data_IF_323156050600
#
_entry.id   IF_323156050600
#
_cell.length_a   1.000
_cell.length_b   1.000
_cell.length_c   1.000
_cell.angle_alpha   90.00
_cell.angle_beta   90.00
_cell.angle_gamma   90.00
#
_symmetry.space_group_name_H-M   'P 1'
#
loop_
_entity.id
_entity.type
_entity.pdbx_description
1 polymer ?
#
# COMPACT_ATOMS: atom_id res chain seq x y z
N UNK A 1 2.68 31.47 39.27
CA UNK A 1 2.06 31.18 38.00
C UNK A 1 3.26 31.16 37.00
N UNK A 2 4.04 32.56 37.06
CA UNK A 2 5.04 32.02 35.66
C UNK A 2 6.71 30.82 35.19
N UNK A 3 6.24 29.68 36.92
CA UNK A 3 6.82 28.90 36.82
C UNK A 3 6.68 27.51 36.60
N UNK A 4 5.41 27.22 36.31
CA UNK A 4 4.47 26.53 36.16
C UNK A 4 4.40 26.06 34.33
N UNK A 5 4.40 27.39 33.62
CA UNK A 5 4.27 27.33 32.41
C UNK A 5 5.81 27.04 31.85
N UNK A 6 6.72 26.81 32.59
CA UNK A 6 7.86 26.62 32.29
C UNK A 6 8.28 24.97 32.25
N UNK A 7 7.61 24.53 33.33
CA UNK A 7 7.96 22.81 33.51
C UNK A 7 7.02 22.25 32.40
N UNK A 8 5.73 23.34 31.80
CA UNK A 8 5.17 21.88 30.93
C UNK A 8 5.50 22.49 29.53
N UNK A 9 6.47 22.77 29.01
CA UNK A 9 7.00 23.32 27.89
C UNK A 9 8.18 22.31 28.27
N UNK A 10 8.68 22.12 28.61
CA UNK A 10 10.04 21.41 28.84
C UNK A 10 9.75 19.98 28.84
N UNK A 11 8.17 19.43 29.08
CA UNK A 11 7.75 18.26 29.26
C UNK A 11 7.32 17.85 27.79
N UNK A 12 6.69 19.08 27.43
CA UNK A 12 6.14 19.12 25.81
C UNK A 12 7.18 18.56 24.70
N UNK A 13 8.09 19.47 25.44
CA UNK A 13 9.51 19.07 23.78
C UNK A 13 10.28 17.98 23.92
N UNK A 14 10.53 17.25 25.24
CA UNK A 14 11.09 16.22 25.55
C UNK A 14 10.29 15.26 25.39
N UNK A 15 8.77 14.85 25.30
CA UNK A 15 7.81 13.72 24.95
C UNK A 15 7.87 13.64 23.51
N UNK A 16 7.34 14.97 22.71
CA UNK A 16 8.38 14.86 20.92
C UNK A 16 9.39 14.79 20.68
N UNK A 17 10.40 15.05 21.18
CA UNK A 17 11.98 14.39 20.92
C UNK A 17 11.85 12.76 21.11
N UNK A 18 11.35 12.20 22.36
CA UNK A 18 11.54 11.01 22.16
C UNK A 18 10.54 10.04 21.68
N UNK A 19 9.39 10.75 21.42
CA UNK A 19 8.20 9.95 19.57
C UNK A 19 8.92 10.23 18.53
N UNK A 20 9.67 10.99 18.16
CA UNK A 20 10.15 11.57 16.78
C UNK A 20 11.60 10.11 16.74
N UNK A 21 12.52 10.12 17.38
CA UNK A 21 13.51 9.24 17.96
C UNK A 21 13.01 8.21 17.94
N UNK A 22 12.12 7.39 18.47
CA UNK A 22 11.35 6.30 18.53
C UNK A 22 10.99 5.69 16.60
N UNK A 23 10.40 6.88 16.42
CA UNK A 23 9.96 6.65 14.94
C UNK A 23 11.04 6.24 13.70
N UNK A 24 12.10 7.07 13.82
CA UNK A 24 13.27 7.24 13.41
C UNK A 24 13.78 5.92 13.44
N UNK A 25 13.89 5.28 14.80
CA UNK A 25 14.50 4.17 15.29
C UNK A 25 13.78 2.86 14.25
N UNK A 26 12.53 3.29 14.46
CA UNK A 26 11.72 1.89 14.15
C UNK A 26 11.80 1.79 12.41
N UNK A 27 11.85 2.83 11.63
CA UNK A 27 11.88 3.08 10.26
C UNK A 27 13.35 2.02 9.92
N UNK A 28 14.56 2.65 10.24
CA UNK A 28 15.92 2.52 10.41
C UNK A 28 15.72 0.77 10.23
N UNK A 29 15.32 0.51 11.48
CA UNK A 29 15.13 -1.14 11.93
C UNK A 29 14.31 -2.03 10.91
N UNK A 30 13.21 -1.54 10.53
CA UNK A 30 12.74 -2.30 9.33
C UNK A 30 13.11 -2.36 7.96
N UNK A 31 13.51 -1.14 8.01
CA UNK A 31 14.33 -1.02 6.37
C UNK A 31 15.66 -2.49 6.25
N UNK A 32 16.29 -2.06 7.70
CA UNK A 32 17.49 -3.01 7.57
C UNK A 32 16.94 -4.61 7.52
N UNK A 33 15.42 -5.22 8.28
CA UNK A 33 15.48 -6.26 8.26
C UNK A 33 14.33 -6.04 6.93
N UNK A 34 14.17 -5.64 6.28
CA UNK A 34 13.72 -6.43 4.73
C UNK A 34 15.08 -6.18 4.08
N UNK A 35 16.30 -5.45 4.04
CA UNK A 35 17.78 -5.95 3.23
C UNK A 35 18.02 -7.10 3.45
N UNK A 36 17.76 -7.54 5.23
CA UNK A 36 18.28 -8.86 5.54
C UNK A 36 17.29 -9.92 4.91
N UNK A 37 15.92 -9.35 4.88
CA UNK A 37 15.54 -10.70 3.86
C UNK A 37 15.39 -11.01 2.45
N UNK A 38 15.39 -10.09 2.07
CA UNK A 38 15.91 -9.87 0.50
C UNK A 38 17.78 -10.64 0.14
N UNK A 39 18.32 -10.54 1.23
CA UNK A 39 19.40 -11.69 1.05
C UNK A 39 19.69 -12.78 1.98
N UNK A 40 18.26 -13.18 1.80
CA UNK A 40 17.98 -14.47 2.72
C UNK A 40 17.96 -14.69 3.72
N UNK A 41 18.67 -13.66 4.58
CA UNK A 41 19.20 -14.01 6.19
C UNK A 41 17.71 -13.83 6.91
N UNK A 42 17.09 -14.84 6.90
CA UNK A 42 16.03 -14.41 7.25
C UNK A 42 15.58 -14.76 8.98
N UNK A 43 16.24 -15.52 10.07
CA UNK A 43 16.46 -15.23 10.88
C UNK A 43 16.75 -14.22 11.80
N UNK A 44 18.33 -13.39 10.81
CA UNK A 44 18.36 -12.18 11.14
C UNK A 44 16.98 -11.06 10.98
N UNK A 45 16.68 -11.02 10.00
CA UNK A 45 15.59 -10.40 9.61
C UNK A 45 14.30 -10.32 10.16
N UNK A 46 13.70 -11.58 10.59
CA UNK A 46 12.87 -11.54 11.64
C UNK A 46 12.81 -11.02 13.48
N UNK A 47 13.81 -11.24 13.50
CA UNK A 47 14.59 -10.82 15.14
C UNK A 47 15.03 -9.00 14.90
N UNK A 48 15.14 -8.37 13.63
CA UNK A 48 15.38 -7.12 13.59
C UNK A 48 14.21 -6.08 12.93
N UNK A 49 12.82 -6.98 12.96
CA UNK A 49 11.71 -6.82 12.75
C UNK A 49 11.53 -6.33 14.29
N UNK A 50 11.13 -7.63 15.32
CA UNK A 50 11.17 -7.23 16.50
C UNK A 50 11.91 -6.47 17.14
N UNK A 51 13.09 -6.39 16.78
CA UNK A 51 14.05 -5.20 17.43
C UNK A 51 13.09 -3.81 17.08
N UNK A 52 12.37 -3.56 15.96
CA UNK A 52 12.00 -2.31 15.27
C UNK A 52 10.66 -2.17 16.24
N UNK A 53 9.68 -3.38 16.43
CA UNK A 53 8.44 -3.42 16.89
C UNK A 53 8.66 -2.52 18.83
N UNK A 54 9.83 -3.19 19.31
CA UNK A 54 10.22 -3.06 20.35
C UNK A 54 10.28 -1.49 20.56
N UNK A 55 11.27 -1.13 20.03
CA UNK A 55 11.93 0.22 19.69
C UNK A 55 11.09 1.62 19.38
N UNK A 56 9.38 0.94 18.55
CA UNK A 56 8.40 2.05 18.85
C UNK A 56 7.04 1.29 19.88
N UNK A 57 7.85 0.74 21.13
CA UNK A 57 6.56 0.47 21.96
C UNK A 57 5.98 -0.48 22.03
N UNK A 58 5.97 -2.34 20.99
CA UNK A 58 5.29 -2.85 20.49
C UNK A 58 3.98 -2.11 19.33
N UNK A 59 4.47 -0.97 19.07
CA UNK A 59 3.20 -0.55 17.55
C UNK A 59 4.42 -1.20 16.43
N UNK A 60 3.05 -1.17 15.51
CA UNK A 60 4.24 -1.60 14.37
C UNK A 60 3.09 -1.55 13.07
N UNK A 61 2.75 -1.25 11.59
CA UNK A 61 2.36 -1.17 11.16
C UNK A 61 1.97 -2.66 9.97
N UNK A 62 1.00 -2.93 9.98
CA UNK A 62 0.18 -4.20 9.24
C UNK A 62 1.46 -4.56 8.38
N UNK A 63 1.71 -3.96 7.56
CA UNK A 63 2.86 -4.32 6.63
C UNK A 63 4.40 -5.28 6.91
N UNK A 64 4.24 -4.26 8.18
CA UNK A 64 5.77 -4.98 8.83
C UNK A 64 5.41 -5.81 9.74
N UNK A 65 4.27 -6.32 10.19
CA UNK A 65 4.29 -7.72 11.12
C UNK A 65 3.66 -8.91 10.23
N UNK A 66 3.17 -8.39 9.00
CA UNK A 66 3.14 -9.39 7.57
C UNK A 66 4.47 -9.88 7.09
N UNK A 67 5.65 -8.99 6.76
CA UNK A 67 6.61 -9.54 6.57
C UNK A 67 7.38 -10.29 7.93
N UNK A 68 7.28 -9.36 8.89
CA UNK A 68 8.01 -10.16 9.98
C UNK A 68 7.27 -11.77 10.15
N UNK A 69 6.37 -11.69 10.23
CA UNK A 69 5.51 -13.28 9.90
C UNK A 69 6.68 -14.10 8.89
N UNK A 70 6.43 -13.22 7.88
CA UNK A 70 7.23 -14.39 6.63
C UNK A 70 8.76 -14.64 7.12
N UNK A 71 9.09 -13.72 7.38
CA UNK A 71 10.88 -13.91 7.61
C UNK A 71 10.90 -14.88 8.66
N UNK A 72 9.81 -14.77 9.81
CA UNK A 72 10.12 -15.98 11.11
C UNK A 72 9.60 -17.24 10.56
N UNK A 73 8.61 -17.33 8.91
CA UNK A 73 7.89 -18.61 8.64
C UNK A 73 9.23 -19.36 7.96
N UNK A 74 9.94 -17.94 6.89
CA UNK A 74 10.80 -18.77 6.18
C UNK A 74 12.55 -19.23 7.63
N UNK A 75 12.70 -18.73 8.56
CA UNK A 75 13.43 -19.12 9.92
C UNK A 75 13.00 -20.25 10.55
N UNK A 76 12.08 -21.02 10.56
CA UNK A 76 11.71 -22.29 10.55
C UNK A 76 11.06 -21.74 12.08
N UNK A 77 10.59 -20.53 12.55
CA UNK A 77 9.96 -20.40 13.98
C UNK A 77 8.32 -20.47 13.50
N UNK A 78 7.88 -21.48 13.81
CA UNK A 78 6.06 -21.02 13.57
C UNK A 78 5.76 -20.24 14.89
N UNK A 79 6.09 -20.52 16.07
CA UNK A 79 5.58 -19.93 17.48
C UNK A 79 5.40 -17.92 17.05
N UNK A 80 6.28 -17.56 16.72
CA UNK A 80 6.52 -15.94 16.25
C UNK A 80 5.98 -15.78 15.12
N UNK A 81 6.29 -16.55 14.19
CA UNK A 81 5.25 -16.16 12.54
C UNK A 81 3.72 -16.09 13.43
N UNK A 82 3.18 -17.24 14.26
CA UNK A 82 1.65 -17.30 14.12
C UNK A 82 1.57 -16.25 14.89
N UNK A 83 1.98 -15.69 16.05
CA UNK A 83 2.55 -14.63 17.26
C UNK A 83 1.97 -13.77 15.91
N UNK A 84 2.82 -13.39 15.53
CA UNK A 84 2.78 -12.14 13.97
C UNK A 84 1.30 -12.28 13.22
N UNK A 85 1.05 -13.04 12.48
CA UNK A 85 0.03 -13.21 11.73
C UNK A 85 -1.19 -13.08 12.24
N UNK A 86 -1.91 -13.51 14.21
CA UNK A 86 -2.74 -13.25 14.79
C UNK A 86 -2.64 -11.85 14.87
N UNK A 87 -1.91 -11.42 15.21
CA UNK A 87 -1.99 -9.41 15.37
C UNK A 87 -2.41 -9.07 13.93
N UNK A 88 -2.16 -9.18 13.14
CA UNK A 88 -2.00 -8.76 11.74
C UNK A 88 -4.00 -9.35 11.54
N UNK A 89 -4.18 -10.36 11.96
CA UNK A 89 -5.82 -11.00 11.76
C UNK A 89 -6.71 -10.17 12.38
N UNK A 90 -6.19 -9.70 13.99
CA UNK A 90 -6.83 -9.37 14.88
C UNK A 90 -6.89 -7.93 15.19
N UNK A 91 -5.86 -7.65 15.68
CA UNK A 91 -5.35 -5.76 15.85
C UNK A 91 -5.95 -5.03 14.57
N UNK A 92 -5.72 -5.65 13.29
CA UNK A 92 -5.44 -4.67 11.81
C UNK A 92 -7.01 -5.08 11.53
N UNK A 93 -7.69 -6.05 11.64
CA UNK A 93 -8.90 -6.63 10.99
C UNK A 93 -8.75 -7.11 9.90
N UNK A 94 -7.31 -7.64 9.45
CA UNK A 94 -6.57 -8.23 7.57
C UNK A 94 -8.12 -9.33 7.36
N UNK A 95 -7.87 -8.96 5.68
CA UNK A 95 -9.52 -9.57 5.88
C UNK A 95 -9.54 -10.00 3.88
N UNK A 96 -7.80 -9.95 3.57
CA UNK A 96 -7.51 -10.14 2.53
C UNK A 96 -7.48 -12.10 2.51
N UNK A 97 -8.17 -12.53 2.24
CA UNK A 97 -8.39 -14.57 2.46
C UNK A 97 -7.02 -15.01 1.59
N UNK A 98 -7.57 -14.62 0.13
CA UNK A 98 -7.10 -15.04 -0.86
C UNK A 98 -5.40 -14.78 -0.62
N UNK A 99 -4.83 -13.64 -0.77
CA UNK A 99 -3.34 -13.48 -0.61
C UNK A 99 -2.83 -14.12 1.08
N UNK A 100 -3.66 -14.43 1.70
CA UNK A 100 -2.92 -15.00 3.12
C UNK A 100 -2.64 -16.74 2.99
N UNK A 101 -4.04 -17.45 2.27
CA UNK A 101 -3.99 -18.92 2.27
C UNK A 101 -3.58 -19.01 1.04
N UNK A 102 -3.13 -17.77 0.10
CA UNK A 102 -2.37 -18.67 -0.99
C UNK A 102 -0.46 -17.91 -1.61
N UNK A 103 -0.84 -17.21 -0.07
CA UNK A 103 1.42 -16.75 0.08
C UNK A 103 2.02 -17.86 0.05
N UNK A 104 2.95 -18.35 -0.64
CA UNK A 104 3.92 -19.16 -0.71
C UNK A 104 5.30 -19.61 -0.09
N UNK A 105 5.22 -18.41 1.21
CA UNK A 105 5.66 -18.35 2.44
C UNK A 105 5.02 -18.42 3.06
N UNK A 106 3.84 -18.32 3.31
CA UNK A 106 2.83 -18.94 4.75
C UNK A 106 2.45 -20.32 4.44
N UNK A 107 2.87 -20.92 3.24
CA UNK A 107 1.93 -21.65 2.91
C UNK A 107 2.36 -23.24 4.20
N UNK A 108 4.14 -22.97 4.41
CA UNK A 108 4.80 -24.11 5.35
C UNK A 108 3.82 -23.99 6.73
N UNK A 109 2.84 -23.08 6.96
CA UNK A 109 2.04 -23.41 8.15
C UNK A 109 0.90 -24.00 7.89
N UNK A 110 0.39 -24.14 6.47
CA UNK A 110 -0.74 -25.06 6.52
C UNK A 110 -1.05 -26.47 7.41
N UNK A 111 -0.13 -26.90 7.46
CA UNK A 111 0.28 -28.20 8.52
C UNK A 111 -0.45 -27.80 10.07
N UNK A 112 -0.10 -27.06 10.57
CA UNK A 112 -0.06 -26.08 12.12
C UNK A 112 -1.98 -25.83 12.41
N UNK A 113 -2.48 -26.58 13.62
CA UNK A 113 -3.38 -26.42 14.07
C UNK A 113 -4.03 -24.91 13.82
N UNK A 114 -2.94 -23.65 14.52
CA UNK A 114 -3.91 -22.45 13.94
C UNK A 114 -3.54 -22.15 12.93
N UNK A 115 -2.84 -22.72 11.67
CA UNK A 115 -3.69 -22.29 9.86
C UNK A 115 -4.88 -22.01 10.36
N UNK A 116 -5.92 -22.97 10.55
CA UNK A 116 -7.42 -22.98 10.30
C UNK A 116 -7.86 -22.10 11.36
N UNK A 117 -7.41 -21.75 12.71
CA UNK A 117 -7.88 -20.46 13.59
C UNK A 117 -7.54 -19.47 12.92
N UNK A 118 -6.07 -19.20 12.29
CA UNK A 118 -5.92 -17.92 11.72
C UNK A 118 -7.24 -17.68 10.15
N UNK A 119 -7.51 -18.60 9.54
CA UNK A 119 -7.68 -17.93 8.13
C UNK A 119 -9.54 -17.84 8.86
N UNK A 120 -9.90 -18.70 9.77
CA UNK A 120 -11.52 -18.41 10.03
C UNK A 120 -11.46 -16.94 10.89
N UNK A 121 -10.32 -16.47 11.54
CA UNK A 121 -10.26 -14.63 12.27
C UNK A 121 -9.92 -14.32 10.90
N UNK A 122 -9.43 -14.50 9.61
CA UNK A 122 -9.41 -13.85 8.36
C UNK A 122 -10.84 -13.37 7.25
N UNK A 123 -11.56 -14.53 7.72
CA UNK A 123 -12.58 -15.00 6.58
C UNK A 123 -14.01 -13.81 8.04
N UNK A 124 -13.94 -13.72 9.29
CA UNK A 124 -14.82 -13.45 9.78
C UNK A 124 -14.57 -12.00 10.16
N UNK A 125 -13.10 -11.08 9.48
CA UNK A 125 -12.90 -10.04 9.23
C UNK A 125 -13.06 -9.88 7.66
N UNK A 126 -13.48 -10.64 6.67
CA UNK A 126 -13.93 -10.00 5.64
C UNK A 126 -15.63 -9.80 5.83
N UNK A 127 -16.26 -9.43 6.89
CA UNK A 127 -17.97 -9.01 7.54
C UNK A 127 -18.23 -10.08 7.98
N UNK A 128 -19.73 -10.14 8.71
CA UNK A 128 -20.28 -10.55 9.34
C UNK A 128 -21.28 -10.86 8.39
N UNK A 129 -20.83 -9.74 6.90
CA UNK A 129 -22.50 -10.25 6.10
C UNK A 129 -22.21 -10.54 4.62
N UNK A 130 -21.27 -11.61 5.00
CA UNK A 130 -21.45 -12.64 3.32
C UNK A 130 -22.86 -12.25 2.93
N UNK A 131 -23.95 -12.75 3.78
CA UNK A 131 -25.39 -12.38 3.43
C UNK A 131 -25.93 -10.92 2.61
N UNK A 132 -24.97 -10.01 2.68
CA UNK A 132 -25.46 -8.47 2.29
C UNK A 132 -24.68 -8.48 1.03
N UNK A 133 -23.07 -9.61 0.65
CA UNK A 133 -22.28 -9.23 -0.52
C UNK A 133 -23.30 -9.60 -1.72
N UNK A 134 -23.06 -8.50 -2.78
CA UNK A 134 -23.96 -8.84 -3.81
C UNK A 134 -22.85 -10.00 -5.19
N UNK A 135 -23.36 -11.32 -4.57
CA UNK A 135 -22.67 -12.56 -5.33
C UNK A 135 -22.26 -11.90 -7.34
N UNK A 136 -23.18 -11.30 -7.89
CA UNK A 136 -22.97 -10.88 -9.17
C UNK A 136 -22.06 -9.76 -9.30
N UNK A 137 -22.51 -8.88 -8.55
CA UNK A 137 -21.03 -7.57 -8.81
C UNK A 137 -19.33 -8.16 -8.14
N UNK A 138 -19.35 -9.16 -7.03
CA UNK A 138 -18.44 -10.13 -6.28
C UNK A 138 -17.81 -10.48 -7.47
N UNK A 139 -18.50 -11.30 -8.57
CA UNK A 139 -17.83 -12.21 -9.60
C UNK A 139 -17.42 -12.04 -10.24
N UNK A 140 -18.26 -10.45 -10.72
CA UNK A 140 -17.80 -9.27 -12.34
C UNK A 140 -16.57 -8.84 -11.47
N UNK A 141 -16.13 -8.11 -10.81
CA UNK A 141 -15.08 -7.19 -10.29
C UNK A 141 -13.92 -8.56 -9.83
N UNK A 142 -13.94 -9.50 -9.07
CA UNK A 142 -12.75 -10.49 -9.57
C UNK A 142 -12.33 -10.42 -10.67
N UNK A 143 -13.29 -10.50 -11.71
CA UNK A 143 -13.28 -10.67 -13.27
C UNK A 143 -12.36 -9.41 -13.75
N UNK A 144 -12.87 -8.55 -13.38
CA UNK A 144 -12.17 -7.11 -13.63
C UNK A 144 -10.52 -7.03 -12.65
N UNK A 145 -10.85 -7.59 -11.53
CA UNK A 145 -9.59 -7.71 -10.69
C UNK A 145 -8.28 -8.61 -12.33
N UNK A 146 -8.98 -9.61 -12.06
CA UNK A 146 -8.05 -10.42 -13.23
C UNK A 146 -7.61 -9.45 -14.61
N UNK A 147 -8.62 -8.95 -15.44
CA UNK A 147 -8.43 -8.94 -16.64
C UNK A 147 -6.83 -7.60 -16.04
N UNK A 148 -7.32 -6.78 -14.95
CA UNK A 148 -6.40 -5.67 -15.00
C UNK A 148 -5.05 -5.84 -14.15
N UNK A 149 -4.65 -7.14 -13.93
CA UNK A 149 -3.75 -7.45 -13.29
C UNK A 149 -2.91 -8.18 -13.66
N UNK A 150 -3.38 -9.37 -14.11
CA UNK A 150 -2.92 -10.73 -14.77
C UNK A 150 -1.65 -10.09 -15.86
N UNK A 151 -1.98 -9.32 -16.86
CA UNK A 151 -1.36 -8.95 -17.82
C UNK A 151 0.04 -7.92 -17.17
N UNK A 152 -0.10 -7.65 -16.35
CA UNK A 152 0.94 -6.49 -16.11
C UNK A 152 1.70 -7.27 -14.87
N UNK A 153 1.39 -8.29 -14.00
CA UNK A 153 2.53 -9.52 -13.80
C UNK A 153 3.12 -9.93 -14.95
N UNK A 154 2.56 -10.26 -16.21
CA UNK A 154 3.47 -10.46 -17.22
C UNK A 154 4.34 -9.71 -18.04
N UNK A 155 3.82 -8.87 -18.07
CA UNK A 155 5.03 -7.64 -18.70
C UNK A 155 6.28 -7.48 -17.45
N UNK A 156 6.39 -7.86 -16.51
CA UNK A 156 7.18 -7.56 -15.74
C UNK A 156 8.32 -9.04 -16.37
N UNK A 157 7.89 -9.95 -17.00
CA UNK A 157 8.77 -11.34 -16.97
C UNK A 157 8.74 -11.22 -18.25
N UNK A 158 7.88 -10.30 -19.36
CA UNK A 158 8.27 -9.94 -20.59
C UNK A 158 9.00 -8.81 -20.55
N UNK A 159 9.18 -7.77 -20.11
CA UNK A 159 10.16 -6.81 -19.92
C UNK A 159 11.92 -7.50 -19.62
N UNK A 160 11.77 -8.41 -18.86
CA UNK A 160 13.03 -8.33 -18.09
C UNK A 160 13.77 -9.52 -19.36
N UNK A 161 13.02 -10.18 -20.00
CA UNK A 161 13.32 -11.40 -21.57
C UNK A 161 13.63 -10.86 -22.19
N UNK A 162 12.98 -10.26 -22.85
CA UNK A 162 12.58 -9.25 -24.35
C UNK A 162 13.05 -8.17 -24.66
N UNK A 163 13.10 -7.35 -23.42
CA UNK A 163 13.06 -5.95 -23.28
C UNK A 163 11.82 -5.14 -23.76
N UNK A 164 11.41 -3.80 -22.77
CA UNK A 164 10.16 -3.15 -22.89
C UNK A 164 10.20 -2.73 -24.25
N UNK A 165 11.22 -2.11 -25.16
CA UNK A 165 11.18 -2.04 -26.68
C UNK A 165 11.11 -3.12 -27.75
N UNK A 166 10.74 -4.17 -27.47
CA UNK A 166 10.69 -5.64 -27.87
C UNK A 166 9.30 -5.45 -29.00
N UNK A 167 8.92 -6.12 -29.94
CA UNK A 167 8.18 -6.76 -30.56
C UNK A 167 6.69 -7.12 -28.76
N UNK A 168 8.01 -8.23 -28.53
CA UNK A 168 6.81 -8.90 -27.50
C UNK A 168 6.61 -7.83 -25.97
N UNK A 169 7.30 -6.67 -25.99
CA UNK A 169 7.25 -5.66 -24.54
C UNK A 169 5.69 -4.57 -24.97
N UNK A 170 5.78 -4.20 -26.36
CA UNK A 170 4.67 -3.65 -27.52
C UNK A 170 3.12 -4.39 -27.29
N UNK A 171 3.87 -5.92 -27.96
CA UNK A 171 2.69 -6.15 -27.79
C UNK A 171 1.73 -6.51 -26.22
N UNK A 172 2.32 -6.74 -25.07
CA UNK A 172 2.02 -7.08 -23.82
C UNK A 172 0.99 -5.53 -23.35
N UNK A 173 1.88 -4.64 -23.38
CA UNK A 173 1.32 -3.50 -23.32
C UNK A 173 0.12 -3.28 -24.08
N UNK A 174 0.05 -3.46 -25.82
CA UNK A 174 -0.89 -2.87 -26.32
C UNK A 174 -2.51 -3.91 -25.85
N UNK A 175 -2.02 -5.04 -25.22
CA UNK A 175 -2.86 -5.90 -24.76
C UNK A 175 -3.38 -5.59 -22.93
N UNK A 176 -2.69 -4.80 -22.62
CA UNK A 176 -2.88 -3.92 -20.95
C UNK A 176 -3.98 -2.91 -21.59
N UNK A 177 -3.25 -1.84 -22.42
CA UNK A 177 -4.45 -0.74 -23.00
C UNK A 177 -5.88 -1.69 -23.24
N UNK A 178 -5.88 -2.56 -24.01
CA UNK A 178 -7.21 -3.05 -24.53
C UNK A 178 -8.31 -3.21 -23.12
N UNK A 179 -7.76 -4.18 -22.61
CA UNK A 179 -8.35 -4.37 -20.63
C UNK A 179 -8.38 -3.57 -20.31
N UNK A 180 -7.50 -2.22 -20.06
CA UNK A 180 -7.41 -1.18 -19.30
C UNK A 180 -8.90 -0.16 -20.03
N UNK A 181 -8.95 -0.42 -21.36
CA UNK A 181 -10.22 0.13 -21.83
C UNK A 181 -11.83 -0.60 -21.53
N UNK A 182 -11.73 -1.53 -21.50
CA UNK A 182 -12.99 -2.66 -21.51
C UNK A 182 -12.95 -2.10 -19.55
N UNK A 183 -12.20 -2.58 -18.68
CA UNK A 183 -12.36 -2.04 -17.02
C UNK A 183 -12.85 -0.97 -16.86
N UNK A 184 -12.71 0.42 -17.78
CA UNK A 184 -12.99 1.46 -17.56
C UNK A 184 -14.73 1.72 -17.99
N UNK A 185 -14.90 0.86 -18.94
CA UNK A 185 -16.38 0.98 -19.68
C UNK A 185 -17.68 0.54 -18.50
N UNK A 186 -17.00 -0.78 -17.67
CA UNK A 186 -17.63 -1.60 -16.53
C UNK A 186 -17.57 -1.10 -15.73
N UNK A 187 -16.49 -0.16 -14.83
CA UNK A 187 -16.40 0.64 -13.70
C UNK A 187 -17.40 2.04 -13.52
N UNK A 188 -17.01 2.21 -15.11
CA UNK A 188 -17.55 3.85 -15.11
C UNK A 188 -19.19 3.85 -14.70
N UNK A 189 -19.45 2.36 -15.43
CA UNK A 189 -20.68 1.64 -15.32
C UNK A 189 -21.71 1.68 -14.50
N UNK A 190 -20.70 1.07 -13.63
CA UNK A 190 -20.86 0.50 -11.92
C UNK A 190 -21.39 1.80 -11.47
N UNK A 191 -20.27 2.51 -11.44
CA UNK A 191 -20.02 4.15 -10.79
C UNK A 191 -21.13 4.76 -10.73
N UNK A 192 -21.29 5.16 -12.37
CA UNK A 192 -22.66 6.02 -12.98
C UNK A 192 -24.03 5.58 -11.90
N UNK A 193 -23.75 3.83 -11.73
CA UNK A 193 -25.46 3.36 -11.35
C UNK A 193 -25.33 3.26 -10.20
N UNK A 194 -24.29 3.10 -9.07
CA UNK A 194 -24.23 2.38 -7.32
C UNK A 194 -23.69 4.23 -6.92
N UNK A 195 -22.58 4.80 -7.55
CA UNK A 195 -21.99 5.95 -7.05
C UNK A 195 -20.93 4.43 -6.20
N UNK A 196 -20.22 4.93 -5.59
CA UNK A 196 -19.19 4.35 -4.71
C UNK A 196 -19.49 3.16 -4.45
N UNK A 197 -19.18 1.56 -4.64
CA UNK A 197 -19.68 0.16 -3.98
C UNK A 197 -18.82 0.44 -2.97
N UNK A 198 -19.14 -0.01 -1.64
CA UNK A 198 -18.41 0.00 -0.50
C UNK A 198 -17.78 -1.28 -0.16
N UNK A 199 -16.93 -2.14 0.38
CA UNK A 199 -16.82 -3.24 0.70
C UNK A 199 -17.82 -4.18 1.34
N UNK A 200 -18.66 -3.56 1.76
CA UNK A 200 -20.03 -4.45 2.39
C UNK A 200 -20.96 -5.08 1.30
N UNK A 201 -20.67 -4.45 0.17
CA UNK A 201 -21.31 -5.34 -1.32
C UNK A 201 -20.15 -5.92 -1.95
N UNK A 202 -19.00 -5.69 -2.48
CA UNK A 202 -18.39 -6.03 -3.22
C UNK A 202 -17.04 -6.89 -2.57
N UNK A 203 -16.50 -6.89 -1.33
CA UNK A 203 -15.70 -7.25 -0.36
C UNK A 203 -14.48 -6.42 -0.65
N UNK A 204 -13.29 -6.73 -0.26
CA UNK A 204 -12.40 -5.74 -0.20
C UNK A 204 -11.87 -5.76 -1.40
N UNK A 205 -11.32 -6.67 -2.17
CA UNK A 205 -11.05 -7.29 -3.21
C UNK A 205 -11.61 -6.47 -3.97
N UNK A 206 -12.84 -6.80 -4.17
CA UNK A 206 -13.57 -5.28 -5.39
C UNK A 206 -13.85 -4.34 -5.08
N UNK A 207 -13.85 -3.74 -3.85
CA UNK A 207 -13.37 -2.05 -3.15
C UNK A 207 -12.04 -1.67 -4.10
N UNK A 208 -11.11 -2.24 -3.77
CA UNK A 208 -9.83 -1.96 -4.16
C UNK A 208 -9.59 -2.03 -5.36
N UNK A 209 -9.72 -3.19 -6.56
CA UNK A 209 -10.19 -3.04 -7.66
C UNK A 209 -11.55 -1.56 -8.27
N UNK A 210 -11.92 -1.18 -8.16
CA UNK A 210 -12.43 -0.02 -7.83
C UNK A 210 -11.56 1.20 -8.69
N UNK A 211 -10.86 1.35 -7.14
CA UNK A 211 -9.70 2.43 -7.14
C UNK A 211 -8.77 2.14 -7.82
N UNK A 212 -8.02 0.51 -8.78
CA UNK A 212 -6.89 0.20 -9.48
C UNK A 212 -7.19 0.32 -11.17
N UNK A 213 -8.72 0.47 -11.19
CA UNK A 213 -9.45 0.57 -12.67
C UNK A 213 -9.41 2.05 -13.17
N UNK A 214 -9.43 3.11 -11.97
CA UNK A 214 -9.27 4.40 -12.28
C UNK A 214 -8.12 5.05 -12.06
N UNK A 215 -7.25 4.29 -11.71
CA UNK A 215 -5.72 4.82 -11.44
C UNK A 215 -5.47 4.51 -13.09
N UNK A 216 -6.01 3.31 -14.00
CA UNK A 216 -5.61 3.18 -14.85
C UNK A 216 -6.25 3.83 -16.23
N UNK A 217 -7.29 4.25 -16.25
CA UNK A 217 -8.48 4.97 -16.46
C UNK A 217 -8.08 6.45 -17.14
N UNK A 218 -8.46 6.50 -18.22
CA UNK A 218 -7.96 8.14 -19.22
C UNK A 218 -8.32 9.24 -17.99
N UNK A 219 -8.17 10.21 -18.27
CA UNK A 219 -7.86 11.45 -17.41
C UNK A 219 -8.97 11.84 -17.34
N UNK A 220 -9.86 11.89 -18.23
CA UNK A 220 -11.84 12.37 -18.45
C UNK A 220 -12.26 11.59 -17.23
N UNK A 221 -12.05 10.16 -16.76
CA UNK A 221 -12.71 9.07 -16.50
C UNK A 221 -12.19 9.42 -14.83
N UNK A 222 -11.02 9.68 -14.67
CA UNK A 222 -10.73 10.09 -13.29
C UNK A 222 -10.71 11.20 -12.30
N UNK A 223 -10.98 12.26 -13.25
CA UNK A 223 -11.44 13.55 -13.37
C UNK A 223 -13.28 13.36 -12.98
N UNK A 224 -13.99 12.95 -13.65
CA UNK A 224 -15.24 12.58 -13.47
C UNK A 224 -15.31 12.03 -11.93
N UNK A 225 -14.87 10.48 -11.55
CA UNK A 225 -15.17 9.81 -10.42
C UNK A 225 -14.03 10.51 -9.18
N UNK A 226 -13.20 11.31 -8.93
CA UNK A 226 -12.33 12.00 -8.15
C UNK A 226 -13.56 12.43 -6.70
N UNK A 227 -14.32 13.26 -7.22
CA UNK A 227 -15.34 13.65 -6.29
C UNK A 227 -16.13 12.51 -5.63
N UNK A 228 -16.07 11.90 -6.75
CA UNK A 228 -16.94 10.37 -5.91
C UNK A 228 -16.47 9.13 -5.11
N UNK A 229 -15.46 9.83 -5.17
CA UNK A 229 -14.22 8.94 -4.66
C UNK A 229 -13.58 9.86 -3.19
N UNK A 230 -13.28 10.88 -3.27
CA UNK A 230 -13.56 11.64 -2.24
C UNK A 230 -14.55 11.60 -1.14
N UNK A 231 -15.55 11.62 -1.54
CA UNK A 231 -16.83 11.52 -0.79
C UNK A 231 -16.86 9.87 -0.18
N UNK A 232 -16.48 8.86 -0.91
CA UNK A 232 -16.54 7.63 -0.28
C UNK A 232 -15.37 7.30 0.57
N UNK A 233 -14.57 8.21 0.45
CA UNK A 233 -13.23 7.85 1.97
C UNK A 233 -13.46 8.71 2.98
N UNK A 234 -14.11 9.78 3.00
CA UNK A 234 -15.08 10.24 3.71
C UNK A 234 -16.10 9.67 4.57
N UNK A 235 -16.94 9.04 3.93
CA UNK A 235 -17.77 8.09 4.41
C UNK A 235 -17.17 6.72 4.69
N UNK A 236 -16.05 6.40 4.45
CA UNK A 236 -15.44 4.96 4.77
C UNK A 236 -15.71 3.93 3.91
N UNK A 237 -16.00 4.06 2.71
CA UNK A 237 -16.54 3.18 1.67
C UNK A 237 -14.82 3.04 0.90
N UNK A 238 -14.00 3.82 0.85
CA UNK A 238 -13.02 3.75 0.00
C UNK A 238 -12.23 4.21 0.54
N UNK A 239 -11.04 3.60 0.26
CA UNK A 239 -9.27 3.60 1.08
C UNK A 239 -8.91 4.85 1.01
N UNK A 240 -8.42 5.51 1.79
CA UNK A 240 -7.34 6.75 2.12
C UNK A 240 -6.66 6.53 1.19
N UNK A 241 -5.56 5.74 1.11
CA UNK A 241 -4.60 5.79 0.32
C UNK A 241 -4.73 5.63 -1.31
N UNK A 242 -5.90 4.63 -1.99
CA UNK A 242 -6.30 4.82 -3.07
C UNK A 242 -6.73 6.04 -3.53
N UNK A 243 -7.17 7.14 -2.84
CA UNK A 243 -7.50 7.98 -2.98
C UNK A 243 -6.29 9.19 -3.17
N UNK A 244 -5.67 8.92 -2.25
CA UNK A 244 -4.64 9.95 -2.40
C UNK A 244 -3.09 9.52 -4.06
N UNK A 245 -3.05 8.35 -4.22
CA UNK A 245 -2.62 7.72 -5.59
C UNK A 245 -3.33 8.37 -6.95
N UNK A 246 -4.73 8.34 -6.90
CA UNK A 246 -5.48 9.26 -7.96
C UNK A 246 -5.29 10.62 -7.91
N UNK A 247 -5.45 11.62 -6.64
CA UNK A 247 -5.09 12.44 -6.85
C UNK A 247 -3.78 13.01 -7.15
N UNK A 248 -2.63 12.30 -6.49
CA UNK A 248 -1.74 12.66 -7.32
C UNK A 248 -1.62 12.76 -8.46
N UNK A 249 -1.47 11.17 -9.42
CA UNK A 249 -1.61 10.68 -10.59
C UNK A 249 -2.55 12.17 -11.50
N UNK A 250 -3.78 12.45 -10.96
CA UNK A 250 -4.40 13.17 -12.06
C UNK A 250 -3.87 14.90 -12.05
N UNK A 251 -3.24 15.28 -10.95
CA UNK A 251 -2.58 16.40 -10.89
C UNK A 251 -1.61 16.65 -11.37
N UNK A 252 -0.89 15.14 -11.63
CA UNK A 252 0.80 14.83 -12.59
C UNK A 252 0.02 14.96 -13.74
N UNK A 253 -0.88 14.61 -14.24
CA UNK A 253 -1.36 14.25 -15.92
C UNK A 253 -1.91 15.53 -16.28
N UNK A 254 -2.37 16.75 -15.75
CA UNK A 254 -2.24 17.89 -15.56
C UNK A 254 -1.13 18.84 -15.46
N UNK A 255 -0.17 18.38 -15.37
CA UNK A 255 1.25 19.38 -15.41
C UNK A 255 1.02 19.73 -13.92
N UNK A 256 0.47 19.52 -12.91
CA UNK A 256 0.58 19.82 -11.54
C UNK A 256 1.64 19.44 -10.78
N UNK A 257 1.79 20.14 -9.78
CA UNK A 257 2.59 19.22 -8.60
C UNK A 257 1.54 18.48 -7.33
N UNK A 258 2.02 17.08 -7.37
CA UNK A 258 0.95 15.99 -6.79
C UNK A 258 1.71 16.90 -5.26
N UNK A 259 0.76 16.13 -4.31
CA UNK A 259 0.53 16.55 -3.17
C UNK A 259 1.15 15.33 -1.63
N UNK A 260 0.58 14.16 -2.00
CA UNK A 260 1.18 12.91 -1.45
C UNK A 260 2.44 12.36 -1.64
N UNK A 261 2.86 12.54 -2.85
CA UNK A 261 4.17 11.96 -3.29
C UNK A 261 4.16 10.64 -3.49
N UNK A 262 3.34 10.08 -4.20
CA UNK A 262 2.53 8.96 -4.67
C UNK A 262 3.23 8.46 -5.80
N UNK A 263 3.54 9.64 -7.06
CA UNK A 263 3.64 10.20 -8.03
C UNK A 263 5.09 9.62 -8.52
N UNK A 264 6.03 8.32 -8.66
CA UNK A 264 7.37 8.18 -9.17
C UNK A 264 7.18 7.77 -10.45
N UNK A 265 8.43 8.57 -11.52
CA UNK A 265 8.87 8.65 -12.21
C UNK A 265 10.68 7.66 -12.98
N UNK A 266 10.50 6.98 -13.28
CA UNK A 266 11.72 6.38 -13.59
C UNK A 266 12.65 7.17 -14.93
N UNK A 267 13.35 7.05 -14.73
CA UNK A 267 14.84 8.03 -15.11
C UNK A 267 15.89 7.24 -15.78
N UNK A 268 16.77 7.09 -17.17
CA UNK A 268 17.26 5.70 -17.05
C UNK A 268 17.68 4.98 -15.82
N UNK A 269 16.61 4.13 -16.20
CA UNK A 269 16.44 2.80 -14.72
C UNK A 269 16.65 3.31 -12.98
N UNK A 270 16.62 4.69 -13.28
CA UNK A 270 16.17 5.45 -11.31
C UNK A 270 15.18 5.43 -11.31
N UNK A 271 14.25 5.98 -9.92
CA UNK A 271 13.11 6.46 -9.56
C UNK A 271 13.87 7.18 -8.62
N UNK A 272 12.44 8.39 -9.60
CA UNK A 272 12.73 9.85 -8.76
C UNK A 272 11.16 10.14 -8.58
N UNK A 273 10.89 10.77 -7.26
CA UNK A 273 9.45 11.43 -6.67
C UNK A 273 9.35 12.48 -8.01
N UNK A 274 8.11 12.44 -8.38
CA UNK A 274 8.03 13.46 -9.37
C UNK A 274 7.29 14.78 -8.77
N UNK A 275 7.40 16.19 -9.35
CA UNK A 275 7.42 17.53 -8.54
C UNK A 275 5.97 17.57 -7.69
N UNK A 276 6.65 17.88 -6.35
CA UNK A 276 5.28 18.21 -5.48
C UNK A 276 5.30 19.45 -4.63
N UNK A 277 4.10 19.52 -4.16
CA UNK A 277 3.62 20.75 -3.53
C UNK A 277 4.13 20.73 -2.16
N UNK A 278 5.05 22.23 -2.11
CA UNK A 278 5.53 21.76 -0.25
C UNK A 278 5.94 20.87 -0.05
N UNK A 279 7.01 20.42 -0.16
CA UNK A 279 7.33 18.85 0.53
C UNK A 279 7.69 19.04 1.57
N UNK A 280 7.87 20.17 2.31
CA UNK A 280 8.02 20.03 3.46
C UNK A 280 7.39 19.51 4.81
N UNK A 281 6.44 20.03 4.29
CA UNK A 281 4.96 19.32 5.18
C UNK A 281 4.02 18.20 4.13
N UNK A 282 4.78 17.27 3.03
CA UNK A 282 3.98 16.09 2.64
C UNK A 282 3.62 15.53 3.71
N UNK A 283 4.49 14.68 4.62
CA UNK A 283 3.54 14.22 5.73
C UNK A 283 2.45 14.48 6.92
N UNK A 284 3.14 15.94 6.77
CA UNK A 284 1.15 16.44 7.51
C UNK A 284 0.18 16.39 6.71
N UNK A 285 0.56 16.04 5.31
CA UNK A 285 -0.71 15.96 4.52
C UNK A 285 -1.49 14.45 4.30
N UNK A 286 -0.32 13.65 4.55
CA UNK A 286 -0.56 12.05 4.63
C UNK A 286 -0.97 11.92 5.83
N UNK A 287 -0.55 12.58 6.73
CA UNK A 287 -1.00 11.89 8.28
C UNK A 287 -2.42 12.25 8.41
N UNK A 288 -2.91 13.44 7.66
CA UNK A 288 -4.76 14.22 7.70
C UNK A 288 -5.32 12.49 6.96
N UNK A 289 -5.16 12.31 6.03
CA UNK A 289 -5.64 11.24 5.58
C UNK A 289 -5.24 9.63 6.09
N UNK A 290 -4.55 9.89 7.08
CA UNK A 290 -4.21 8.37 7.87
C UNK A 290 -3.11 7.65 7.19
N UNK A 291 -2.41 8.26 6.42
CA UNK A 291 -1.54 7.42 5.59
C UNK A 291 -0.18 7.52 6.44
N UNK A 292 0.59 6.44 5.93
CA UNK A 292 2.18 6.62 6.52
C UNK A 292 3.00 7.67 5.74
N UNK A 293 4.24 7.61 6.68
CA UNK A 293 5.35 8.89 6.22
C UNK A 293 5.32 8.73 4.61
N UNK A 294 6.11 9.92 3.72
CA UNK A 294 6.66 9.69 2.63
C UNK A 294 8.08 8.56 2.56
N UNK A 295 8.50 8.74 3.46
CA UNK A 295 9.71 7.57 3.43
C UNK A 295 9.57 6.69 3.99
N UNK A 296 8.75 5.77 4.41
CA UNK A 296 7.67 4.80 4.23
C UNK A 296 7.33 4.15 3.34
N UNK A 297 6.69 4.58 2.72
CA UNK A 297 5.98 5.02 1.01
C UNK A 297 7.24 4.58 0.04
N UNK A 298 8.32 5.35 -0.21
CA UNK A 298 9.16 5.68 -1.24
C UNK A 298 10.15 3.99 -0.74
N UNK A 299 10.24 3.38 0.09
CA UNK A 299 11.03 2.14 0.42
C UNK A 299 10.50 1.31 -0.42
N UNK A 300 9.53 1.14 -1.11
CA UNK A 300 9.19 0.52 -1.91
C UNK A 300 9.66 0.43 -3.10
N UNK A 301 10.16 1.66 -3.41
CA UNK A 301 11.01 1.95 -4.42
C UNK A 301 12.38 2.21 -4.60
N UNK A 302 12.84 1.74 -3.33
CA UNK A 302 14.63 1.64 -3.11
C UNK A 302 14.76 3.39 -3.05
N UNK A 303 13.73 3.81 -2.30
CA UNK A 303 14.35 5.80 -2.25
C UNK A 303 14.20 6.05 -0.78
N UNK A 304 15.10 6.63 -0.16
CA UNK A 304 15.20 7.61 0.84
C UNK A 304 14.97 8.52 0.66
N UNK A 305 13.60 8.88 1.30
CA UNK A 305 13.15 10.58 1.47
C UNK A 305 14.09 11.75 2.17
N UNK A 306 14.52 12.30 1.56
CA UNK A 306 15.63 13.42 2.16
C UNK A 306 14.73 14.72 1.27
N UNK A 307 14.64 15.66 1.56
CA UNK A 307 14.01 17.50 1.35
C UNK A 307 15.17 17.83 0.65
N UNK A 308 16.25 17.54 0.74
CA UNK A 308 17.86 18.70 0.08
C UNK A 308 18.17 17.52 -1.00
N UNK A 309 17.77 16.18 -0.72
CA UNK A 309 18.35 15.41 -2.37
C UNK A 309 17.11 15.55 -3.53
N UNK A 310 15.62 15.72 -2.86
CA UNK A 310 14.62 15.51 -4.00
C UNK A 310 14.76 16.65 -4.29
N UNK A 311 15.47 18.45 -3.83
CA UNK A 311 15.28 19.50 -4.20
C UNK A 311 16.29 19.37 -5.22
N UNK A 312 17.39 18.90 -5.15
CA UNK A 312 18.58 18.79 -6.39
C UNK A 312 18.40 17.46 -7.09
N UNK A 313 17.33 16.68 -7.18
CA UNK A 313 17.10 15.23 -8.58
C UNK A 313 16.13 16.14 -9.22
N UNK A 314 15.17 17.35 -8.53
CA UNK A 314 14.52 18.33 -8.98
C UNK A 314 15.08 18.99 -10.10
N UNK A 315 16.32 19.51 -9.77
CA UNK A 315 17.06 20.64 -10.47
C UNK A 315 17.69 19.67 -12.19
N UNK A 316 18.10 18.58 -12.05
CA UNK A 316 18.30 17.54 -13.34
C UNK A 316 17.07 17.02 -13.82
N UNK A 317 16.08 16.36 -12.95
CA UNK A 317 15.15 15.81 -13.80
C UNK A 317 13.83 16.36 -13.94
N UNK A 318 13.44 17.36 -13.03
CA UNK A 318 11.84 18.18 -13.00
C UNK A 318 11.60 19.28 -14.07
N UNK A 319 12.12 18.92 -15.13
CA UNK A 319 11.92 19.55 -16.47
C UNK A 319 11.15 18.90 -17.50
#
# INVERSE_FOLDING_TARGET
>A
MKKLYSSVIVLLTVVCSAFAQSSAKYTELTREAKGLFDNKQYKRSAETYTKAFRANGWKAYRADRYNAACAWTLAGNKDSAFYQLFKVADAFKYDNYDRISTDSVLISLNKDARWDQLLNIVKQNIGKDEAKLNKALLKLMDSVYHDDQAYRFQQISVDKEFGASSPEGKNIRKVIHEKDSINEIIVSGLLDKYGWIGKEVVGSNGNTTLGLVLQHSSLATQLKYLPVMREAVKTGKADPYDLAMLEDLVLVRQGEKQLYGSSIVSVEGKYYVSPMEDPANVDKRRAKLGLGTLDEYLRNWGIRWDLKKYEEDLKLYGK
#
